data_IF_496254861169
#
_entry.id   IF_496254861169
#
_cell.length_a   1.000
_cell.length_b   1.000
_cell.length_c   1.000
_cell.angle_alpha   90.00
_cell.angle_beta   90.00
_cell.angle_gamma   90.00
#
_symmetry.space_group_name_H-M   'P 1'
#
loop_
_entity.id
_entity.type
_entity.pdbx_description
1 polymer ?
#
# COMPACT_ATOMS: atom_id res chain seq x y z
N UNK A 1 -6.29 8.01 2.21
CA UNK A 1 -5.14 6.72 1.77
C UNK A 1 -5.70 5.12 2.21
N UNK A 2 -6.28 5.00 3.37
CA UNK A 2 -7.23 4.36 3.76
C UNK A 2 -8.12 3.47 3.14
N UNK A 3 -9.27 4.48 2.62
CA UNK A 3 -10.28 4.05 1.90
C UNK A 3 -9.58 3.98 0.02
N UNK A 4 -8.41 4.13 -0.60
CA UNK A 4 -7.45 4.21 -1.69
C UNK A 4 -7.09 2.72 -1.53
N UNK A 5 -6.84 2.39 -0.70
CA UNK A 5 -5.97 1.01 -0.26
C UNK A 5 -7.32 -0.23 -0.18
N UNK A 6 -9.01 0.11 0.79
CA UNK A 6 -9.48 -0.82 0.43
C UNK A 6 -9.81 -0.97 -0.58
N UNK A 7 -10.06 0.21 -1.65
CA UNK A 7 -10.58 0.22 -3.18
C UNK A 7 -9.93 -0.75 -4.05
N UNK A 8 -8.95 -1.07 -3.31
CA UNK A 8 -7.73 -1.77 -4.45
C UNK A 8 -8.07 -3.28 -3.62
N UNK A 9 -8.98 -3.63 -2.31
CA UNK A 9 -8.63 -4.97 -1.87
C UNK A 9 -8.06 -5.18 -0.59
N UNK A 10 -7.07 -4.31 -0.12
CA UNK A 10 -6.70 -4.67 1.19
C UNK A 10 -7.87 -3.86 2.82
N UNK A 11 -7.74 -5.02 3.22
CA UNK A 11 -8.77 -4.30 4.59
C UNK A 11 -7.95 -3.67 5.06
N UNK A 12 -7.35 -2.16 4.49
CA UNK A 12 -6.56 -1.14 5.34
C UNK A 12 -7.94 -0.40 6.88
N UNK A 13 -7.20 -0.25 7.83
CA UNK A 13 -8.03 0.65 8.86
C UNK A 13 -7.59 2.04 9.02
N UNK A 14 -8.24 3.16 9.35
CA UNK A 14 -8.15 4.24 9.30
C UNK A 14 -7.42 4.58 10.63
N UNK A 15 -6.31 4.90 10.96
CA UNK A 15 -5.64 5.12 12.49
C UNK A 15 -6.28 5.78 13.10
N UNK A 16 -6.34 5.81 14.52
CA UNK A 16 -7.06 6.55 15.37
C UNK A 16 -6.13 7.85 16.26
N UNK A 17 -4.73 7.92 15.65
CA UNK A 17 -4.16 9.14 15.86
C UNK A 17 -2.35 8.09 15.66
N UNK A 18 -1.79 7.78 14.19
CA UNK A 18 -0.69 7.32 14.29
C UNK A 18 -0.87 8.01 12.67
N UNK A 19 0.12 8.04 12.12
CA UNK A 19 1.07 8.59 11.08
C UNK A 19 1.17 7.08 9.90
N UNK A 20 0.75 6.08 10.50
CA UNK A 20 1.45 5.14 9.91
C UNK A 20 -0.45 3.66 9.83
N UNK A 21 -0.17 3.34 8.44
CA UNK A 21 -1.27 2.11 8.04
C UNK A 21 -0.18 0.77 7.80
N UNK A 22 -0.73 -0.14 8.33
CA UNK A 22 -0.56 -1.27 8.48
C UNK A 22 -1.70 -2.22 7.61
N UNK A 23 -1.00 -3.29 6.39
CA UNK A 23 -2.20 -3.94 6.12
C UNK A 23 -1.36 -5.19 5.87
N UNK A 24 -2.33 -6.50 5.98
CA UNK A 24 -1.64 -7.36 4.99
C UNK A 24 -1.03 -7.67 3.75
N UNK A 25 -0.18 -8.34 3.40
CA UNK A 25 0.37 -8.47 2.11
C UNK A 25 -0.60 -9.09 1.20
N UNK A 26 -1.04 -9.18 -0.33
CA UNK A 26 -1.36 -10.41 -0.86
C UNK A 26 -0.15 -11.15 -1.11
N UNK A 27 -0.91 -12.76 -1.18
CA UNK A 27 -0.55 -13.79 -1.64
C UNK A 27 0.32 -13.45 -2.90
N UNK A 28 -0.39 -12.44 -3.75
CA UNK A 28 0.44 -12.34 -5.21
C UNK A 28 -0.42 -11.82 -6.14
N UNK A 29 -0.37 -11.61 -7.24
CA UNK A 29 -1.02 -10.70 -8.57
C UNK A 29 -1.82 -12.29 -9.47
N UNK A 30 -2.80 -11.87 -10.00
CA UNK A 30 -3.12 -12.65 -10.65
C UNK A 30 -2.12 -12.84 -12.32
N UNK A 31 -1.52 -11.67 -12.30
CA UNK A 31 -0.42 -11.48 -13.83
C UNK A 31 1.02 -12.29 -13.31
N UNK A 32 0.85 -13.03 -12.34
CA UNK A 32 2.06 -14.21 -11.61
C UNK A 32 3.02 -13.72 -11.04
N UNK A 33 2.78 -12.67 -10.30
CA UNK A 33 3.62 -12.24 -9.41
C UNK A 33 3.44 -12.84 -8.00
N UNK A 34 4.50 -13.54 -7.00
CA UNK A 34 4.16 -14.31 -5.85
C UNK A 34 4.91 -13.57 -4.57
N UNK A 35 4.67 -13.65 -3.73
CA UNK A 35 4.90 -12.87 -2.62
C UNK A 35 5.20 -13.80 -1.06
N UNK A 36 6.42 -14.41 -0.89
CA UNK A 36 6.45 -15.51 0.23
C UNK A 36 6.49 -14.45 1.89
N UNK A 37 6.91 -12.57 1.42
CA UNK A 37 7.39 -12.27 2.82
C UNK A 37 7.01 -10.74 2.43
N UNK A 38 6.56 -9.90 3.62
CA UNK A 38 6.72 -8.37 3.33
C UNK A 38 7.85 -8.11 2.38
N UNK A 39 8.98 -8.46 2.73
CA UNK A 39 10.47 -7.75 1.74
C UNK A 39 9.85 -7.71 0.60
N UNK A 40 9.41 -9.06 -0.10
CA UNK A 40 9.08 -9.29 -1.44
C UNK A 40 7.92 -8.63 -2.02
N UNK A 41 6.76 -8.74 -1.01
CA UNK A 41 5.75 -7.07 -1.41
C UNK A 41 6.54 -5.99 -1.50
N UNK A 42 7.06 -5.31 -0.86
CA UNK A 42 7.79 -4.09 -0.90
C UNK A 42 8.46 -3.49 -1.86
N UNK A 43 9.68 -4.64 -2.20
CA UNK A 43 10.40 -4.74 -3.61
C UNK A 43 9.43 -4.20 -4.42
N UNK A 44 8.99 -5.41 -4.98
CA UNK A 44 7.21 -5.49 -5.84
C UNK A 44 6.97 -4.08 -6.42
N UNK A 45 6.32 -3.02 -5.06
CA UNK A 45 5.61 -2.15 -5.04
C UNK A 45 6.69 -0.98 -5.36
N UNK A 46 7.82 -1.22 -5.04
CA UNK A 46 8.62 -0.08 -5.30
C UNK A 46 9.21 -0.07 -7.07
N UNK A 47 10.04 -1.43 -7.46
CA UNK A 47 10.22 -1.68 -8.45
C UNK A 47 9.24 -1.30 -9.89
N UNK A 48 8.09 -1.62 -9.52
CA UNK A 48 6.62 -1.78 -10.44
C UNK A 48 5.84 -0.51 -10.69
N UNK A 49 5.57 0.16 -9.30
CA UNK A 49 4.52 0.85 -8.91
C UNK A 49 5.59 2.45 -8.09
N UNK A 50 6.79 2.41 -8.41
CA UNK A 50 7.24 3.61 -7.51
C UNK A 50 6.62 4.18 -6.66
N UNK A 51 6.13 3.26 -5.45
CA UNK A 51 5.64 3.18 -3.82
C UNK A 51 6.62 2.30 -3.24
N UNK A 52 7.07 3.06 -2.49
CA UNK A 52 8.03 2.62 -1.31
C UNK A 52 7.34 2.31 0.02
N UNK A 53 7.51 0.84 0.63
CA UNK A 53 6.86 1.08 1.96
C UNK A 53 8.12 0.24 3.03
N UNK A 54 7.15 0.12 3.84
CA UNK A 54 8.20 -0.58 4.78
C UNK A 54 7.75 -2.05 5.57
N UNK A 55 8.72 -3.21 5.11
CA UNK A 55 8.13 -4.20 5.52
C UNK A 55 7.99 -4.33 7.06
N UNK A 56 7.11 -5.82 6.95
CA UNK A 56 6.91 -5.73 8.93
C UNK A 56 7.02 -7.38 9.02
N UNK A 57 7.63 -8.13 8.80
CA UNK A 57 7.81 -9.29 8.56
C UNK A 57 7.45 -10.12 10.08
N UNK A 58 7.92 -9.54 10.78
CA UNK A 58 7.89 -10.23 12.83
C UNK A 58 6.84 -10.50 13.14
N UNK A 59 5.52 -9.28 12.66
CA UNK A 59 4.36 -9.26 13.49
C UNK A 59 3.79 -10.57 12.22
N UNK A 60 3.65 -11.13 11.42
CA UNK A 60 3.50 -11.83 10.39
C UNK A 60 3.50 -10.87 8.72
N UNK A 61 3.14 -11.50 7.71
CA UNK A 61 3.54 -10.63 6.32
C UNK A 61 2.78 -9.28 6.07
N UNK A 62 2.81 -8.20 6.84
CA UNK A 62 2.85 -6.72 6.73
C UNK A 62 3.39 -5.91 6.04
N UNK A 63 2.64 -4.53 5.67
CA UNK A 63 3.66 -3.34 5.10
C UNK A 63 2.86 -2.50 5.74
N UNK A 64 3.98 -1.45 5.91
CA UNK A 64 3.62 0.07 6.65
C UNK A 64 3.83 1.36 5.49
N UNK A 65 2.82 1.43 5.05
CA UNK A 65 2.51 3.03 4.61
C UNK A 65 2.50 3.72 5.60
N UNK A 66 3.56 5.28 5.46
CA UNK A 66 3.53 6.28 6.05
C UNK A 66 2.51 7.20 5.27
N UNK A 67 1.73 8.10 6.22
CA UNK A 67 0.63 9.05 5.82
C UNK A 67 1.18 10.56 5.79
N UNK A 68 2.53 10.47 5.95
CA UNK A 68 3.38 11.77 6.38
C UNK A 68 3.69 12.11 5.00
N UNK A 69 3.33 11.96 3.56
CA UNK A 69 3.48 13.01 2.58
C UNK A 69 2.95 14.33 2.87
N UNK A 70 3.97 15.42 1.98
CA UNK A 70 3.81 16.66 1.93
C UNK A 70 2.94 16.79 1.04
N UNK A 71 2.03 18.06 1.39
CA UNK A 71 0.92 18.44 0.48
C UNK A 71 0.13 19.86 1.16
N UNK A 72 0.77 20.49 0.20
CA UNK A 72 0.35 22.08 0.33
C UNK A 72 -1.14 22.60 0.93
N UNK A 73 -2.07 21.86 0.85
CA UNK A 73 -3.60 21.73 0.97
C UNK A 73 -4.39 20.48 0.98
N UNK A 74 -5.56 20.49 0.98
CA UNK A 74 -6.03 19.44 1.11
C UNK A 74 -6.56 18.95 -0.38
N UNK A 75 -6.34 19.58 -1.42
CA UNK A 75 -6.43 18.81 -3.01
C UNK A 75 -5.30 18.51 -3.17
N UNK A 76 -4.04 19.15 -2.54
CA UNK A 76 -2.78 18.61 -2.78
C UNK A 76 -2.59 17.19 -2.21
N UNK A 77 -3.10 16.94 -1.04
CA UNK A 77 -3.43 15.84 -0.82
C UNK A 77 -4.31 14.69 -1.29
N UNK A 78 -5.75 15.40 -1.28
CA UNK A 78 -6.70 14.51 -2.80
C UNK A 78 -5.57 14.16 -4.32
N UNK A 79 -4.76 14.82 -4.51
CA UNK A 79 -4.00 14.44 -5.71
C UNK A 79 -2.89 13.18 -5.09
N UNK A 80 -2.22 13.47 -4.17
CA UNK A 80 -1.35 12.50 -3.65
C UNK A 80 -1.98 10.88 -3.44
N UNK A 81 -3.00 10.78 -2.88
CA UNK A 81 -3.52 9.77 -2.46
C UNK A 81 -4.60 9.38 -3.91
N UNK A 82 -5.31 10.17 -4.81
CA UNK A 82 -5.13 9.52 -6.33
C UNK A 82 -4.21 8.94 -7.31
N UNK A 83 -2.83 9.45 -6.57
CA UNK A 83 -1.78 9.24 -8.06
C UNK A 83 -1.48 7.98 -7.31
N UNK A 84 -1.09 7.46 -5.84
CA UNK A 84 -1.27 6.70 -5.11
C UNK A 84 -2.18 5.16 -5.41
N UNK A 85 -3.49 5.58 -5.23
CA UNK A 85 -4.67 4.52 -5.77
C UNK A 85 -4.44 4.03 -7.71
N UNK A 86 -4.44 5.47 -8.58
CA UNK A 86 -3.76 5.00 -9.55
C UNK A 86 -3.05 3.81 -9.96
N UNK A 87 -1.78 4.14 -9.23
CA UNK A 87 -0.83 2.90 -9.14
C UNK A 87 -1.19 1.63 -9.05
N UNK A 88 -2.04 1.72 -7.79
CA UNK A 88 -1.90 0.46 -7.40
C UNK A 88 -3.69 -0.38 -8.36
N UNK A 89 -4.28 0.24 -8.62
CA UNK A 89 -5.90 -0.12 -9.31
C UNK A 89 -5.57 -1.05 -10.74
N UNK A 90 -4.10 -0.82 -11.54
CA UNK A 90 -3.92 -2.00 -12.21
C UNK A 90 -3.43 -3.27 -12.26
N UNK A 91 -3.37 -3.43 -10.43
CA UNK A 91 -2.91 -4.37 -10.06
C UNK A 91 -4.47 -5.51 -9.54
N UNK A 92 -4.07 -6.49 -10.01
CA UNK A 92 -5.18 -7.74 -10.01
C UNK A 92 -4.76 -8.25 -8.65
N UNK A 93 -4.84 -7.82 -7.12
CA UNK A 93 -4.36 -8.53 -6.17
C UNK A 93 -4.63 -10.24 -5.50
N UNK A 94 -4.18 -10.87 -4.92
CA UNK A 94 -4.89 -12.32 -4.43
C UNK A 94 -4.21 -12.39 -3.28
N UNK A 95 -5.02 -12.14 -2.34
CA UNK A 95 -5.26 -11.99 -0.61
C UNK A 95 -5.20 -13.35 -0.33
#
# INVERSE_FOLDING_TARGET
MAEALKEVGFDAVKPKGSFYLYVEIPKGTKSGAEFANAEEFSQFLIKEKLISTVPWDDAGNFVRFSVTFVAEDEEDEKRVLTEVKKRLSDIEFIF
#
